data_IF_965707495302
#
_entry.id   IF_965707495302
#
_cell.length_a   1.000
_cell.length_b   1.000
_cell.length_c   1.000
_cell.angle_alpha   90.00
_cell.angle_beta   90.00
_cell.angle_gamma   90.00
#
_symmetry.space_group_name_H-M   'P 1'
#
loop_
_entity.id
_entity.type
_entity.pdbx_description
1 polymer ?
2 non-polymer ?
3 non-polymer ?
4 non-polymer ?
5 water ?
#
# COMPACT_ATOMS: atom_id res chain seq x y z
N UNK A 3 16.20 17.44 -14.76
CA UNK A 3 15.78 16.07 -14.97
C UNK A 3 14.53 15.74 -14.13
N UNK A 4 13.52 15.15 -14.78
CA UNK A 4 12.37 14.59 -14.07
C UNK A 4 12.70 13.14 -13.70
N UNK A 5 12.04 12.62 -12.69
CA UNK A 5 12.26 11.26 -12.23
C UNK A 5 11.20 10.31 -12.82
N UNK A 6 11.64 9.40 -13.67
CA UNK A 6 10.77 8.46 -14.37
C UNK A 6 11.00 7.05 -13.90
N UNK A 7 9.93 6.38 -13.52
CA UNK A 7 9.98 4.97 -13.19
C UNK A 7 9.03 4.20 -14.09
N UNK A 8 9.53 3.12 -14.70
CA UNK A 8 8.73 2.27 -15.55
C UNK A 8 8.80 0.81 -15.11
N UNK A 9 7.62 0.21 -14.93
CA UNK A 9 7.52 -1.19 -14.61
C UNK A 9 7.15 -1.95 -15.87
N UNK A 10 7.91 -3.01 -16.15
CA UNK A 10 7.81 -3.71 -17.41
C UNK A 10 7.98 -5.22 -17.24
N UNK A 11 7.82 -5.92 -18.35
CA UNK A 11 8.22 -7.31 -18.46
C UNK A 11 8.89 -7.48 -19.85
N UNK A 12 9.69 -8.52 -20.00
CA UNK A 12 10.24 -8.88 -21.33
C UNK A 12 9.15 -9.50 -22.21
N UNK A 13 9.22 -9.27 -23.52
CA UNK A 13 8.21 -9.77 -24.45
C UNK A 13 6.94 -8.93 -24.48
N UNK A 14 7.03 -7.71 -23.93
CA UNK A 14 5.93 -6.75 -23.89
C UNK A 14 6.21 -5.55 -24.80
N UNK A 15 5.77 -5.62 -26.06
CA UNK A 15 6.12 -4.55 -27.00
C UNK A 15 5.68 -3.17 -26.53
N UNK A 16 4.54 -3.08 -25.85
CA UNK A 16 4.14 -1.76 -25.37
C UNK A 16 5.10 -1.22 -24.32
N UNK A 17 5.73 -2.12 -23.59
CA UNK A 17 6.82 -1.73 -22.68
C UNK A 17 8.00 -1.17 -23.49
N UNK A 18 8.28 -1.75 -24.65
CA UNK A 18 9.38 -1.26 -25.51
C UNK A 18 8.97 0.09 -26.13
N UNK A 19 7.71 0.24 -26.56
CA UNK A 19 7.27 1.53 -27.13
C UNK A 19 7.41 2.65 -26.09
N UNK A 20 7.13 2.34 -24.85
CA UNK A 20 7.21 3.36 -23.81
C UNK A 20 8.63 3.79 -23.58
N UNK A 21 9.52 2.81 -23.43
CA UNK A 21 10.96 3.09 -23.23
C UNK A 21 11.54 3.84 -24.43
N UNK A 22 11.21 3.38 -25.62
CA UNK A 22 11.65 4.02 -26.84
C UNK A 22 11.24 5.49 -26.88
N UNK A 23 10.04 5.79 -26.40
CA UNK A 23 9.59 7.17 -26.37
C UNK A 23 10.50 8.04 -25.48
N UNK A 24 10.80 7.54 -24.28
CA UNK A 24 11.67 8.26 -23.37
C UNK A 24 13.07 8.43 -23.97
N UNK A 25 13.58 7.33 -24.53
CA UNK A 25 14.90 7.34 -25.19
C UNK A 25 14.97 8.31 -26.38
N UNK A 26 13.92 8.38 -27.19
CA UNK A 26 13.92 9.26 -28.38
C UNK A 26 13.84 10.71 -27.96
N UNK A 27 13.51 10.92 -26.69
CA UNK A 27 13.47 12.28 -26.14
C UNK A 27 14.55 12.56 -25.09
N UNK A 28 15.54 11.65 -25.06
CA UNK A 28 16.67 11.79 -24.16
C UNK A 28 16.24 11.97 -22.70
N UNK A 29 15.26 11.17 -22.29
CA UNK A 29 14.79 11.20 -20.91
C UNK A 29 15.22 9.90 -20.24
N UNK A 30 16.04 10.00 -19.20
CA UNK A 30 16.49 8.81 -18.47
C UNK A 30 15.36 8.25 -17.63
N UNK A 31 15.41 6.98 -17.33
CA UNK A 31 14.35 6.34 -16.55
C UNK A 31 14.95 5.14 -15.83
N UNK A 32 14.30 4.76 -14.74
CA UNK A 32 14.61 3.53 -14.02
C UNK A 32 13.56 2.48 -14.34
N UNK A 33 14.02 1.34 -14.83
CA UNK A 33 13.13 0.26 -15.21
C UNK A 33 13.17 -0.82 -14.15
N UNK A 34 11.99 -1.28 -13.75
CA UNK A 34 11.87 -2.49 -12.94
C UNK A 34 11.17 -3.57 -13.76
N UNK A 35 11.89 -4.67 -14.02
CA UNK A 35 11.37 -5.78 -14.84
C UNK A 35 10.78 -6.87 -13.94
N UNK A 36 9.52 -7.20 -14.15
CA UNK A 36 8.86 -8.27 -13.40
C UNK A 36 8.25 -9.28 -14.38
N UNK A 37 9.03 -10.27 -14.76
CA UNK A 37 8.61 -11.20 -15.82
C UNK A 37 7.54 -12.20 -15.37
N UNK A 38 7.67 -12.72 -14.17
CA UNK A 38 6.73 -13.81 -13.84
C UNK A 38 5.35 -13.36 -13.38
N UNK A 39 4.37 -14.20 -13.68
CA UNK A 39 2.99 -13.90 -13.39
C UNK A 39 2.82 -13.67 -11.89
N UNK A 40 3.45 -14.52 -11.08
CA UNK A 40 3.38 -14.38 -9.61
C UNK A 40 3.88 -13.01 -9.11
N UNK A 41 5.05 -12.58 -9.56
CA UNK A 41 5.60 -11.29 -9.20
C UNK A 41 4.75 -10.13 -9.69
N UNK A 42 4.20 -10.23 -10.89
CA UNK A 42 3.39 -9.13 -11.42
C UNK A 42 2.09 -8.99 -10.67
N UNK A 43 1.44 -10.09 -10.34
CA UNK A 43 0.12 -9.96 -9.70
C UNK A 43 0.28 -9.42 -8.29
N UNK A 44 1.40 -9.75 -7.66
CA UNK A 44 1.72 -9.22 -6.33
C UNK A 44 1.99 -7.71 -6.41
N UNK A 45 2.75 -7.31 -7.41
CA UNK A 45 2.94 -5.90 -7.69
C UNK A 45 1.60 -5.17 -8.00
N UNK A 46 0.75 -5.74 -8.85
CA UNK A 46 -0.55 -5.14 -9.10
C UNK A 46 -1.35 -4.93 -7.81
N UNK A 47 -1.43 -5.98 -7.01
CA UNK A 47 -2.27 -5.91 -5.82
C UNK A 47 -1.70 -4.89 -4.82
N UNK A 48 -0.37 -4.89 -4.68
CA UNK A 48 0.31 -3.91 -3.86
C UNK A 48 0.05 -2.47 -4.33
N UNK A 49 0.32 -2.18 -5.59
CA UNK A 49 0.05 -0.84 -6.13
C UNK A 49 -1.43 -0.44 -6.00
N UNK A 50 -2.35 -1.38 -6.28
CA UNK A 50 -3.79 -1.06 -6.26
C UNK A 50 -4.32 -0.74 -4.86
N UNK A 51 -3.50 -0.98 -3.84
CA UNK A 51 -3.83 -0.61 -2.49
C UNK A 51 -2.85 0.38 -1.86
N UNK A 52 -2.05 1.05 -2.69
CA UNK A 52 -0.96 1.85 -2.15
C UNK A 52 -1.37 3.31 -2.06
N UNK A 53 -2.45 3.68 -2.75
CA UNK A 53 -2.80 5.07 -2.84
C UNK A 53 -2.07 5.80 -3.97
N UNK A 54 -1.18 5.14 -4.69
CA UNK A 54 -0.32 5.85 -5.66
C UNK A 54 -0.78 5.77 -7.13
N UNK A 55 -1.76 4.92 -7.42
CA UNK A 55 -2.19 4.77 -8.81
C UNK A 55 -3.50 5.50 -9.00
N UNK A 56 -3.82 5.83 -10.24
CA UNK A 56 -5.01 6.65 -10.50
C UNK A 56 -6.12 5.81 -11.07
N UNK A 57 -5.79 4.55 -11.35
CA UNK A 57 -6.76 3.57 -11.74
C UNK A 57 -6.20 2.19 -11.35
N UNK A 58 -7.05 1.16 -11.29
CA UNK A 58 -6.53 -0.14 -10.82
C UNK A 58 -5.75 -0.79 -11.93
N UNK A 59 -4.48 -1.12 -11.68
CA UNK A 59 -3.63 -1.60 -12.78
C UNK A 59 -3.66 -3.11 -12.90
N UNK A 60 -3.47 -3.62 -14.11
CA UNK A 60 -3.46 -5.06 -14.31
C UNK A 60 -2.69 -5.41 -15.57
N UNK A 61 -1.93 -4.46 -16.07
CA UNK A 61 -1.07 -4.67 -17.23
C UNK A 61 0.24 -3.90 -17.02
N UNK A 62 1.23 -4.20 -17.86
CA UNK A 62 2.42 -3.35 -17.98
C UNK A 62 2.44 -2.89 -19.43
N UNK A 63 3.14 -1.78 -19.70
CA UNK A 63 3.92 -0.99 -18.73
C UNK A 63 3.05 -0.13 -17.80
N UNK A 64 3.63 0.22 -16.64
CA UNK A 64 3.10 1.26 -15.77
C UNK A 64 4.19 2.30 -15.56
N UNK A 65 3.85 3.55 -15.87
CA UNK A 65 4.80 4.64 -15.86
C UNK A 65 4.48 5.66 -14.76
N UNK A 66 5.48 5.98 -13.95
CA UNK A 66 5.34 7.04 -12.95
C UNK A 66 6.34 8.16 -13.25
N UNK A 67 5.88 9.39 -13.17
CA UNK A 67 6.74 10.54 -13.39
C UNK A 67 6.62 11.48 -12.20
N UNK A 68 7.78 11.74 -11.58
CA UNK A 68 7.86 12.48 -10.31
C UNK A 68 6.80 11.95 -9.33
N UNK A 69 6.68 10.63 -9.27
CA UNK A 69 5.82 9.96 -8.27
C UNK A 69 4.33 10.02 -8.60
N UNK A 70 3.98 10.63 -9.72
CA UNK A 70 2.62 10.63 -10.18
C UNK A 70 2.43 9.50 -11.19
N UNK A 71 1.46 8.63 -10.91
CA UNK A 71 1.09 7.55 -11.83
C UNK A 71 0.53 8.14 -13.13
N UNK A 72 1.15 7.82 -14.27
CA UNK A 72 0.64 8.31 -15.55
C UNK A 72 -0.31 7.29 -16.18
N UNK A 73 0.11 6.03 -16.12
CA UNK A 73 -0.64 4.97 -16.74
C UNK A 73 0.22 4.14 -17.68
N UNK A 74 -0.40 3.58 -18.70
CA UNK A 74 0.30 2.80 -19.71
C UNK A 74 0.77 3.63 -20.90
N UNK A 75 0.98 2.97 -22.02
CA UNK A 75 1.50 3.68 -23.17
C UNK A 75 0.52 4.69 -23.80
N UNK A 76 -0.75 4.32 -23.89
CA UNK A 76 -1.80 5.24 -24.34
C UNK A 76 -1.77 6.51 -23.54
N UNK A 77 -1.68 6.39 -22.21
CA UNK A 77 -1.67 7.60 -21.39
C UNK A 77 -0.40 8.40 -21.60
N UNK A 78 0.72 7.72 -21.79
CA UNK A 78 1.98 8.41 -22.02
C UNK A 78 1.83 9.30 -23.26
N UNK A 79 1.36 8.72 -24.34
CA UNK A 79 1.24 9.48 -25.58
C UNK A 79 0.24 10.62 -25.44
N UNK A 80 -0.87 10.36 -24.74
CA UNK A 80 -1.88 11.40 -24.50
C UNK A 80 -1.25 12.60 -23.82
N UNK A 81 -0.24 12.38 -23.00
CA UNK A 81 0.41 13.47 -22.29
C UNK A 81 1.79 13.86 -22.84
N UNK A 82 2.09 13.44 -24.07
CA UNK A 82 3.43 13.63 -24.60
C UNK A 82 3.85 15.10 -24.53
N UNK A 83 2.97 16.00 -24.98
CA UNK A 83 3.32 17.42 -24.97
C UNK A 83 3.67 17.97 -23.57
N UNK A 84 2.88 17.62 -22.55
CA UNK A 84 3.14 18.14 -21.19
C UNK A 84 4.42 17.57 -20.56
N UNK A 85 4.64 16.28 -20.72
CA UNK A 85 5.85 15.65 -20.20
C UNK A 85 7.12 16.25 -20.82
N UNK A 86 7.05 16.62 -22.11
CA UNK A 86 8.19 17.26 -22.77
C UNK A 86 8.34 18.73 -22.38
N UNK A 87 7.40 19.25 -21.61
CA UNK A 87 7.59 20.57 -21.00
C UNK A 87 8.43 20.45 -19.73
N UNK A 88 8.30 19.31 -19.06
CA UNK A 88 9.20 18.93 -17.99
C UNK A 88 10.42 18.23 -18.63
N UNK B 3 -10.32 -19.85 11.27
CA UNK B 3 -9.94 -19.14 12.50
C UNK B 3 -9.91 -17.61 12.32
N UNK B 4 -10.49 -16.85 13.25
CA UNK B 4 -10.58 -15.39 13.12
C UNK B 4 -9.21 -14.73 13.17
N UNK B 5 -8.92 -13.86 12.21
CA UNK B 5 -7.60 -13.26 12.14
C UNK B 5 -7.61 -11.89 12.83
N UNK B 6 -6.76 -11.70 13.84
CA UNK B 6 -6.72 -10.45 14.57
C UNK B 6 -5.31 -9.86 14.54
N UNK B 7 -5.17 -8.64 14.03
CA UNK B 7 -3.86 -8.01 14.09
C UNK B 7 -3.96 -6.71 14.86
N UNK B 8 -2.98 -6.47 15.72
CA UNK B 8 -2.97 -5.25 16.51
C UNK B 8 -1.60 -4.57 16.51
N UNK B 9 -1.63 -3.29 16.15
CA UNK B 9 -0.47 -2.45 16.17
C UNK B 9 -0.42 -1.68 17.51
N UNK B 10 0.73 -1.68 18.16
CA UNK B 10 0.85 -1.17 19.51
C UNK B 10 2.17 -0.44 19.67
N UNK B 11 2.35 0.19 20.83
CA UNK B 11 3.67 0.69 21.26
C UNK B 11 3.70 0.52 22.77
N UNK B 12 4.90 0.56 23.34
CA UNK B 12 5.04 0.72 24.78
C UNK B 12 4.73 2.16 25.18
N UNK B 13 4.40 2.35 26.46
CA UNK B 13 4.04 3.66 26.94
C UNK B 13 2.61 3.98 26.61
N UNK B 14 1.81 2.94 26.32
CA UNK B 14 0.43 3.12 25.86
C UNK B 14 -0.61 2.23 26.60
N UNK B 15 -1.11 2.70 27.75
CA UNK B 15 -2.01 1.85 28.58
C UNK B 15 -3.23 1.28 27.79
N UNK B 16 -3.77 2.01 26.81
CA UNK B 16 -4.90 1.46 26.05
C UNK B 16 -4.49 0.33 25.08
N UNK B 17 -3.23 0.30 24.69
CA UNK B 17 -2.74 -0.83 23.91
C UNK B 17 -2.70 -2.09 24.81
N UNK B 18 -2.35 -1.92 26.07
CA UNK B 18 -2.38 -3.01 27.04
C UNK B 18 -3.82 -3.50 27.29
N UNK B 19 -4.77 -2.57 27.45
CA UNK B 19 -6.16 -2.98 27.69
C UNK B 19 -6.71 -3.68 26.46
N UNK B 20 -6.40 -3.20 25.26
CA UNK B 20 -6.86 -3.88 24.06
C UNK B 20 -6.41 -5.36 24.06
N UNK B 21 -5.14 -5.57 24.40
CA UNK B 21 -4.59 -6.93 24.49
C UNK B 21 -5.21 -7.80 25.56
N UNK B 22 -5.40 -7.22 26.75
CA UNK B 22 -6.05 -7.94 27.83
C UNK B 22 -7.41 -8.46 27.35
N UNK B 23 -8.17 -7.63 26.64
CA UNK B 23 -9.48 -8.04 26.19
C UNK B 23 -9.41 -9.32 25.34
N UNK B 24 -8.50 -9.33 24.37
CA UNK B 24 -8.40 -10.52 23.53
C UNK B 24 -7.93 -11.73 24.34
N UNK B 25 -6.95 -11.51 25.20
CA UNK B 25 -6.41 -12.63 25.99
C UNK B 25 -7.45 -13.24 26.92
N UNK B 26 -8.12 -12.39 27.69
CA UNK B 26 -9.08 -12.89 28.65
C UNK B 26 -10.24 -13.54 27.92
N UNK B 27 -10.34 -13.29 26.61
CA UNK B 27 -11.39 -13.93 25.83
C UNK B 27 -10.91 -15.11 24.98
N UNK B 28 -9.66 -15.53 25.21
CA UNK B 28 -9.06 -16.60 24.42
C UNK B 28 -9.19 -16.35 22.92
N UNK B 29 -8.85 -15.14 22.48
CA UNK B 29 -8.77 -14.85 21.06
C UNK B 29 -7.29 -14.65 20.67
N UNK B 30 -6.79 -15.51 19.80
CA UNK B 30 -5.41 -15.39 19.37
C UNK B 30 -5.21 -14.11 18.51
N UNK B 31 -4.07 -13.45 18.61
CA UNK B 31 -3.83 -12.26 17.79
C UNK B 31 -2.35 -12.06 17.53
N UNK B 32 -2.04 -11.42 16.41
CA UNK B 32 -0.66 -11.07 16.06
C UNK B 32 -0.43 -9.61 16.42
N UNK B 33 0.60 -9.36 17.21
CA UNK B 33 0.90 -8.01 17.64
C UNK B 33 2.14 -7.50 16.95
N UNK B 34 2.07 -6.28 16.43
CA UNK B 34 3.27 -5.57 16.02
C UNK B 34 3.47 -4.35 16.89
N UNK B 35 4.60 -4.33 17.61
CA UNK B 35 4.92 -3.24 18.50
C UNK B 35 5.92 -2.34 17.80
N UNK B 36 5.60 -1.06 17.72
CA UNK B 36 6.48 -0.11 17.06
C UNK B 36 6.80 1.00 18.04
N UNK B 37 7.91 0.87 18.77
CA UNK B 37 8.26 1.84 19.79
C UNK B 37 8.98 3.03 19.22
N UNK B 38 9.73 2.80 18.16
CA UNK B 38 10.49 3.89 17.55
C UNK B 38 9.55 4.92 16.93
N UNK B 39 9.72 6.18 17.30
CA UNK B 39 8.86 7.22 16.78
C UNK B 39 8.82 7.27 15.23
N UNK B 40 10.00 7.27 14.61
CA UNK B 40 10.03 7.43 13.14
C UNK B 40 9.31 6.29 12.44
N UNK B 41 9.58 5.06 12.89
CA UNK B 41 8.89 3.91 12.33
C UNK B 41 7.37 3.96 12.53
N UNK B 42 6.93 4.42 13.70
CA UNK B 42 5.49 4.39 13.96
C UNK B 42 4.78 5.45 13.10
N UNK B 43 5.41 6.61 13.07
CA UNK B 43 5.03 7.70 12.19
C UNK B 43 4.97 7.24 10.72
N UNK B 44 5.92 6.42 10.32
CA UNK B 44 5.91 5.91 8.96
C UNK B 44 4.72 4.97 8.79
N UNK B 45 4.38 4.25 9.85
CA UNK B 45 3.24 3.34 9.81
C UNK B 45 1.94 4.12 9.67
N UNK B 46 1.79 5.22 10.43
CA UNK B 46 0.60 6.08 10.34
C UNK B 46 0.50 6.60 8.94
N UNK B 47 1.61 7.11 8.41
CA UNK B 47 1.60 7.67 7.05
C UNK B 47 1.22 6.65 5.98
N UNK B 48 1.74 5.44 6.10
CA UNK B 48 1.48 4.45 5.07
C UNK B 48 0.00 4.01 5.15
N UNK B 49 -0.55 3.91 6.37
CA UNK B 49 -1.97 3.56 6.50
C UNK B 49 -2.85 4.70 5.94
N UNK B 50 -2.50 5.92 6.28
CA UNK B 50 -3.24 7.10 5.83
C UNK B 50 -3.14 7.35 4.32
N UNK B 51 -1.95 7.11 3.76
CA UNK B 51 -1.70 7.23 2.30
C UNK B 51 -2.40 6.19 1.47
N UNK B 52 -2.57 4.99 2.03
CA UNK B 52 -3.00 3.87 1.22
C UNK B 52 -4.49 3.65 1.46
N UNK B 53 -5.05 4.34 2.43
CA UNK B 53 -6.49 4.20 2.69
C UNK B 53 -6.89 2.79 3.13
N UNK B 54 -6.13 2.22 4.06
CA UNK B 54 -6.48 0.90 4.59
C UNK B 54 -7.12 0.99 5.99
N UNK B 55 -7.35 2.21 6.45
CA UNK B 55 -7.98 2.38 7.75
C UNK B 55 -9.30 3.09 7.50
N UNK B 56 -10.17 3.08 8.49
CA UNK B 56 -11.51 3.66 8.31
C UNK B 56 -11.55 5.15 8.62
N UNK B 57 -10.49 5.67 9.25
CA UNK B 57 -10.29 7.11 9.42
C UNK B 57 -8.77 7.31 9.55
N UNK B 58 -8.29 8.56 9.38
CA UNK B 58 -6.83 8.76 9.45
C UNK B 58 -6.31 8.48 10.86
N UNK B 59 -5.22 7.74 10.98
CA UNK B 59 -4.79 7.37 12.31
C UNK B 59 -3.54 8.18 12.68
N UNK B 60 -3.40 8.41 13.97
CA UNK B 60 -2.26 9.09 14.54
C UNK B 60 -2.00 8.54 15.96
N UNK B 61 -2.66 7.44 16.30
CA UNK B 61 -2.43 6.78 17.57
C UNK B 61 -2.48 5.27 17.39
N UNK B 62 -2.02 4.54 18.41
CA UNK B 62 -2.27 3.12 18.56
C UNK B 62 -3.02 2.93 19.90
N UNK B 63 -3.66 1.78 20.10
CA UNK B 63 -3.73 0.62 19.25
C UNK B 63 -4.62 0.83 18.02
N UNK B 64 -4.29 0.09 16.98
CA UNK B 64 -5.10 0.00 15.79
C UNK B 64 -5.28 -1.49 15.54
N UNK B 65 -6.53 -1.88 15.38
CA UNK B 65 -6.90 -3.28 15.38
C UNK B 65 -7.56 -3.63 14.04
N UNK B 66 -7.18 -4.78 13.49
CA UNK B 66 -7.74 -5.30 12.22
C UNK B 66 -8.27 -6.68 12.55
N UNK B 67 -9.52 -6.91 12.16
CA UNK B 67 -10.14 -8.20 12.30
C UNK B 67 -10.49 -8.72 10.91
N UNK B 68 -10.04 -9.94 10.62
CA UNK B 68 -10.18 -10.53 9.29
C UNK B 68 -9.84 -9.50 8.22
N UNK B 69 -8.71 -8.83 8.43
CA UNK B 69 -8.16 -7.86 7.48
C UNK B 69 -8.95 -6.53 7.35
N UNK B 70 -9.97 -6.31 8.18
CA UNK B 70 -10.70 -5.03 8.14
C UNK B 70 -10.34 -4.16 9.35
N UNK B 71 -9.91 -2.93 9.10
CA UNK B 71 -9.61 -2.04 10.20
C UNK B 71 -10.89 -1.76 11.02
N UNK B 72 -10.85 -1.90 12.34
CA UNK B 72 -12.03 -1.59 13.15
C UNK B 72 -11.82 -0.31 13.97
N UNK B 73 -10.56 0.09 14.10
CA UNK B 73 -10.22 1.27 14.89
C UNK B 73 -9.36 0.95 16.10
N UNK B 74 -9.53 1.75 17.14
CA UNK B 74 -8.75 1.66 18.35
C UNK B 74 -9.48 1.02 19.51
N UNK B 75 -9.09 1.41 20.71
CA UNK B 75 -9.67 0.79 21.89
C UNK B 75 -11.16 1.09 22.08
N UNK B 76 -11.58 2.34 21.85
CA UNK B 76 -13.00 2.67 21.97
C UNK B 76 -13.86 1.85 20.97
N UNK B 77 -13.36 1.66 19.73
CA UNK B 77 -14.07 0.82 18.77
C UNK B 77 -14.08 -0.64 19.20
N UNK B 78 -12.96 -1.12 19.76
CA UNK B 78 -12.94 -2.49 20.30
C UNK B 78 -14.06 -2.72 21.32
N UNK B 79 -14.14 -1.84 22.34
CA UNK B 79 -15.21 -1.92 23.33
C UNK B 79 -16.57 -1.91 22.66
N UNK B 80 -16.77 -1.00 21.72
CA UNK B 80 -18.11 -0.81 21.16
C UNK B 80 -18.53 -2.03 20.34
N UNK B 81 -17.55 -2.77 19.82
CA UNK B 81 -17.82 -3.95 18.99
C UNK B 81 -17.58 -5.30 19.69
N UNK B 82 -17.33 -5.28 21.00
CA UNK B 82 -16.90 -6.50 21.70
C UNK B 82 -17.92 -7.64 21.58
N UNK B 83 -19.19 -7.32 21.78
CA UNK B 83 -20.22 -8.35 21.71
C UNK B 83 -20.18 -9.02 20.36
N UNK B 84 -20.10 -8.23 19.29
CA UNK B 84 -20.18 -8.84 17.97
C UNK B 84 -18.96 -9.70 17.66
N UNK B 85 -17.78 -9.18 17.98
CA UNK B 85 -16.54 -9.91 17.82
C UNK B 85 -16.58 -11.23 18.55
N UNK B 86 -17.04 -11.20 19.78
CA UNK B 86 -17.11 -12.41 20.60
C UNK B 86 -18.00 -13.45 19.93
N UNK B 87 -19.11 -13.01 19.37
CA UNK B 87 -20.03 -13.92 18.73
C UNK B 87 -19.56 -14.39 17.36
N UNK B 88 -18.34 -13.99 16.98
CA UNK B 88 -17.70 -14.48 15.77
C UNK B 88 -16.48 -15.32 16.14
N UNK B 89 -16.21 -15.44 17.43
CA UNK B 89 -15.08 -16.21 17.95
C UNK B 89 -14.97 -17.57 17.24
X LIG C 1 0.44 -8.18 -19.93
X LIG C 1 1.32 -8.15 -21.43
X LIG C 1 0.32 -6.54 -19.43
X LIG C 1 -1.35 -8.94 -20.19
X LIG C 1 1.42 -9.19 -18.57
X LIG D 1 -7.65 0.11 -23.20
X LIG D 1 -6.22 -0.06 -23.00
X LIG D 1 -5.86 -1.18 -22.04
X LIG D 1 -6.36 -1.21 -20.90
X LIG D 1 -5.04 -2.07 -22.39
X LIG D 1 -5.50 -0.43 -24.29
X LIG D 1 -4.05 -0.39 -23.81
X LIG D 1 -3.06 -0.50 -24.89
X LIG D 1 -3.19 0.29 -26.05
X LIG D 1 -2.10 -1.37 -24.57
X LIG D 1 -1.65 -1.36 -23.21
X LIG D 1 -0.99 -0.07 -22.86
X LIG D 1 0.08 -0.05 -21.92
X LIG D 1 -0.64 -2.48 -23.03
X LIG D 1 -1.42 -3.97 -22.36
X LIG D 1 -1.49 1.02 -23.50
X LIG D 1 -2.00 2.12 -22.72
X LIG D 1 -2.98 1.71 -21.62
X LIG D 1 -3.55 0.59 -21.56
X LIG D 1 -3.27 2.48 -20.69
X LIG E 1 -4.41 -4.76 3.17
X LIG E 1 -5.37 -5.85 3.03
X LIG E 1 -4.86 -6.94 2.13
X LIG E 1 -4.35 -8.00 2.60
X LIG E 1 -4.96 -6.82 0.91
X LIG E 1 -5.68 -6.47 4.40
X LIG E 1 -4.52 -6.31 5.35
X LIG E 1 -3.59 -7.50 5.22
X LIG E 1 -2.66 -7.60 4.17
X LIG E 1 -3.66 -8.45 6.16
X LIG E 1 -2.70 -8.42 7.23
X LIG E 1 -2.91 -7.21 8.12
X LIG E 1 -2.00 -6.12 8.11
X LIG E 1 -1.28 -8.51 6.66
X LIG E 1 -0.44 -6.97 6.18
X LIG E 1 -3.99 -7.23 8.94
X LIG E 1 -5.20 -8.06 8.83
X LIG E 1 -5.65 -8.85 10.06
X LIG E 1 -6.87 -9.00 10.42
X LIG E 1 -4.80 -9.42 10.80
X LIG F 1 -9.56 4.54 21.58
X LIG F 1 -9.77 4.49 20.21
X LIG F 1 -8.15 4.95 21.87
X LIG F 1 -7.35 3.90 21.40
X LIG F 1 -8.04 5.10 23.40
X LIG F 1 -9.17 5.72 24.04
#
# INVERSE_FOLDING_TARGET
SNAMKVKIYTRNGCPYCVWAKQWFEENNIAFDETIIDDYAQRSKFYDEMNQSGKVIFPISTVPQIFIDDEHIGGFTELKANADKILNKK
SNAMKVKIYTRNGCPYCVWAKQWFEENNIAFDETIIDDYAQRSKFYDEMNQSGKVIFPISTVPQIFIDDEHIGGFTELKANADKILNKK
CAC AS O1 O2 C1 C2
GSH N1 CA1 C1 O11 O12 CB1 CG1 CD1 OE1 N2 CA2 C2 O2 CB2 SG2 N3 CA3 C3 O31 O32
GSH N1 CA1 C1 O11 O12 CB1 CG1 CD1 OE1 N2 CA2 C2 O2 CB2 SG2 N3 CA3 C3 O31 O32
GOL C1 O1 C2 O2 C3 O3
#
